data_IF_822489975287
#
_entry.id   IF_822489975287
#
_cell.length_a   1.000
_cell.length_b   1.000
_cell.length_c   1.000
_cell.angle_alpha   90.00
_cell.angle_beta   90.00
_cell.angle_gamma   90.00
#
_symmetry.space_group_name_H-M   'P 1'
#
loop_
_entity.id
_entity.type
_entity.pdbx_description
1 polymer ?
#
# COMPACT_ATOMS: atom_id res chain seq x y z
N UNK A 1 -26.28 53.09 9.56
CA UNK A 1 -26.22 54.55 9.26
C UNK A 1 -27.50 54.88 8.48
N UNK A 2 -28.80 55.29 8.85
CA UNK A 2 -30.31 55.67 7.97
C UNK A 2 -29.89 55.85 6.40
N UNK A 3 -31.23 56.07 5.78
CA UNK A 3 -32.27 55.34 5.73
C UNK A 3 -33.11 54.60 4.50
N UNK A 4 -34.25 53.77 4.67
CA UNK A 4 -34.79 53.23 3.58
C UNK A 4 -35.15 54.14 2.63
N UNK A 5 -35.54 53.62 1.37
CA UNK A 5 -36.44 54.15 0.34
C UNK A 5 -36.88 53.25 -0.51
N UNK A 6 -38.15 52.60 0.01
CA UNK A 6 -39.57 52.41 -0.48
C UNK A 6 -39.42 51.66 -2.41
N UNK A 7 -40.37 51.12 -2.41
CA UNK A 7 -41.51 50.88 -3.12
C UNK A 7 -41.29 50.91 -4.58
N UNK A 8 -41.91 49.73 -5.55
CA UNK A 8 -42.49 50.33 -6.93
C UNK A 8 -42.81 48.60 -7.64
N UNK A 9 -43.55 47.56 -7.30
CA UNK A 9 -43.80 46.79 -8.19
C UNK A 9 -44.78 46.87 -9.66
N UNK A 10 -44.37 46.51 -10.44
CA UNK A 10 -45.10 46.35 -11.62
C UNK A 10 -44.93 44.84 -12.09
N UNK A 11 -45.87 43.80 -11.71
CA UNK A 11 -46.68 42.94 -12.63
C UNK A 11 -47.29 42.87 -14.24
N UNK A 12 -46.74 41.96 -14.98
CA UNK A 12 -47.77 41.48 -15.95
C UNK A 12 -46.98 40.60 -16.80
N UNK A 13 -47.62 39.12 -17.25
CA UNK A 13 -47.90 38.63 -18.10
C UNK A 13 -46.99 38.30 -19.44
N UNK A 14 -46.29 37.08 -19.87
CA UNK A 14 -46.65 36.03 -20.77
C UNK A 14 -46.58 36.36 -22.73
N UNK A 15 -46.00 35.74 -22.99
CA UNK A 15 -46.60 35.12 -24.53
C UNK A 15 -45.52 34.09 -25.13
N UNK A 16 -45.51 33.31 -25.65
CA UNK A 16 -45.18 31.98 -25.62
C UNK A 16 -45.07 32.10 -27.51
N UNK A 17 -43.90 31.06 -28.04
CA UNK A 17 -43.85 30.74 -29.43
C UNK A 17 -42.79 31.62 -30.22
N UNK A 18 -42.30 31.25 -31.17
CA UNK A 18 -42.21 30.13 -32.63
C UNK A 18 -41.06 29.94 -32.51
N UNK A 19 -40.27 28.43 -32.44
CA UNK A 19 -40.11 27.63 -34.22
C UNK A 19 -40.09 27.84 -35.33
N UNK A 20 -38.52 27.23 -35.58
CA UNK A 20 -38.75 26.11 -36.74
C UNK A 20 -36.73 25.86 -37.32
N UNK A 21 -36.32 24.32 -37.19
CA UNK A 21 -37.08 23.66 -38.50
C UNK A 21 -36.01 23.76 -39.45
N UNK A 22 -35.63 22.54 -39.79
CA UNK A 22 -34.95 21.83 -40.93
C UNK A 22 -34.64 20.70 -40.66
N UNK A 23 -35.81 20.16 -41.20
CA UNK A 23 -35.96 18.35 -41.48
C UNK A 23 -34.73 18.16 -43.20
N UNK A 24 -34.24 17.17 -43.37
CA UNK A 24 -34.92 15.62 -44.34
C UNK A 24 -33.53 14.76 -44.29
N UNK A 25 -33.75 13.72 -43.64
CA UNK A 25 -34.35 12.13 -44.56
C UNK A 25 -33.23 11.46 -45.44
N UNK A 26 -33.23 10.07 -45.77
CA UNK A 26 -33.88 8.90 -45.78
C UNK A 26 -32.74 7.60 -45.53
N UNK A 27 -32.79 6.54 -45.16
CA UNK A 27 -33.40 5.39 -45.63
C UNK A 27 -33.28 4.28 -44.79
N UNK A 28 -34.39 3.44 -44.80
CA UNK A 28 -35.09 2.20 -44.23
C UNK A 28 -34.29 0.47 -45.31
N UNK A 29 -33.93 0.05 -44.53
CA UNK A 29 -34.69 -1.56 -44.90
C UNK A 29 -34.39 -2.13 -43.57
N UNK A 30 -35.40 -3.37 -43.62
CA UNK A 30 -35.89 -4.27 -42.66
C UNK A 30 -36.26 -5.65 -43.67
N UNK A 31 -35.26 -6.88 -43.82
CA UNK A 31 -36.28 -7.96 -44.09
C UNK A 31 -35.51 -9.36 -43.23
N UNK A 32 -36.99 -9.72 -43.51
CA UNK A 32 -36.75 -10.99 -42.80
C UNK A 32 -36.49 -12.34 -43.76
N UNK A 33 -36.57 -13.70 -42.34
CA UNK A 33 -36.13 -14.87 -42.49
C UNK A 33 -36.38 -15.41 -43.90
N UNK A 34 -36.06 -17.18 -43.92
CA UNK A 34 -36.51 -18.41 -43.12
C UNK A 34 -35.03 -18.96 -43.12
N UNK A 35 -35.19 -20.19 -41.92
CA UNK A 35 -35.03 -21.47 -41.39
C UNK A 35 -34.48 -22.48 -42.79
N UNK A 36 -33.76 -22.90 -42.30
CA UNK A 36 -33.07 -24.61 -42.54
C UNK A 36 -32.46 -25.11 -41.90
N UNK A 37 -33.17 -26.44 -41.72
CA UNK A 37 -32.46 -27.66 -40.46
C UNK A 37 -31.68 -28.27 -41.74
N UNK A 38 -30.76 -29.15 -40.36
CA UNK A 38 -30.49 -30.23 -40.85
C UNK A 38 -29.21 -30.67 -39.62
N UNK A 39 -29.69 -31.96 -38.81
CA UNK A 39 -29.70 -33.00 -38.65
C UNK A 39 -27.89 -33.65 -39.00
N UNK A 40 -27.47 -34.03 -38.00
CA UNK A 40 -25.92 -34.94 -38.04
C UNK A 40 -25.17 -35.26 -36.49
N UNK A 41 -25.58 -36.49 -36.35
CA UNK A 41 -25.83 -37.30 -35.32
C UNK A 41 -24.52 -37.67 -35.35
N UNK A 42 -23.50 -38.50 -33.98
CA UNK A 42 -22.88 -39.72 -33.76
C UNK A 42 -21.39 -39.03 -33.28
N UNK A 43 -20.46 -38.85 -32.20
CA UNK A 43 -20.18 -39.88 -31.56
C UNK A 43 -19.25 -40.97 -32.01
N UNK A 44 -17.99 -41.22 -31.27
CA UNK A 44 -16.82 -42.10 -31.57
C UNK A 44 -15.00 -41.48 -31.43
N UNK A 45 -14.70 -41.34 -30.23
CA UNK A 45 -13.71 -42.23 -29.60
C UNK A 45 -12.49 -41.91 -30.34
N UNK A 46 -11.42 -42.13 -29.34
CA UNK A 46 -10.20 -42.29 -29.62
C UNK A 46 -9.39 -43.38 -30.87
N UNK A 47 -8.42 -42.66 -31.40
CA UNK A 47 -6.73 -43.54 -30.80
C UNK A 47 -5.84 -43.09 -31.54
N UNK A 48 -4.46 -42.66 -30.52
CA UNK A 48 -3.03 -42.95 -30.93
C UNK A 48 -2.84 -43.26 -32.16
N UNK A 49 -2.10 -42.54 -32.84
CA UNK A 49 -0.80 -43.03 -33.30
C UNK A 49 0.28 -42.28 -33.94
N UNK A 50 1.52 -41.23 -33.84
CA UNK A 50 2.69 -41.80 -33.57
C UNK A 50 3.64 -41.31 -35.26
N UNK A 51 4.36 -40.62 -35.18
CA UNK A 51 5.80 -40.14 -35.90
C UNK A 51 5.79 -39.90 -37.54
N UNK A 52 5.28 -38.59 -37.65
CA UNK A 52 6.94 -38.06 -39.01
C UNK A 52 8.16 -37.57 -38.29
N UNK A 53 9.55 -37.75 -38.31
CA UNK A 53 10.43 -36.92 -38.11
C UNK A 53 10.94 -36.12 -39.14
N UNK A 54 11.16 -34.88 -39.29
CA UNK A 54 12.28 -34.27 -40.11
C UNK A 54 13.10 -33.12 -39.44
N UNK A 55 14.19 -33.24 -39.42
CA UNK A 55 15.16 -32.99 -38.79
C UNK A 55 15.81 -31.71 -39.65
N UNK A 56 15.75 -30.50 -39.33
CA UNK A 56 16.47 -29.33 -40.07
C UNK A 56 17.42 -28.52 -38.48
N UNK A 57 18.54 -28.59 -38.87
CA UNK A 57 19.63 -27.78 -37.49
C UNK A 57 20.15 -27.17 -38.38
N UNK A 58 21.36 -26.00 -37.23
CA UNK A 58 20.74 -25.60 -35.92
C UNK A 58 21.16 -23.83 -36.21
N UNK A 59 20.94 -23.35 -35.12
CA UNK A 59 21.70 -22.42 -34.03
C UNK A 59 21.43 -20.83 -34.30
N UNK A 60 21.32 -20.15 -33.04
CA UNK A 60 21.89 -20.07 -31.71
C UNK A 60 20.17 -19.69 -30.78
N UNK A 61 20.32 -20.28 -29.59
CA UNK A 61 19.81 -20.32 -28.24
C UNK A 61 20.58 -19.21 -27.16
N UNK A 62 20.20 -18.27 -26.54
CA UNK A 62 20.46 -17.51 -25.93
C UNK A 62 19.55 -18.09 -24.57
N UNK A 63 19.78 -18.51 -23.49
CA UNK A 63 19.97 -18.65 -22.47
C UNK A 63 19.93 -17.23 -21.47
N UNK A 64 18.87 -16.82 -20.65
CA UNK A 64 19.37 -16.21 -19.16
C UNK A 64 19.78 -17.31 -18.19
N UNK A 65 20.89 -16.95 -17.37
CA UNK A 65 21.63 -17.73 -16.86
C UNK A 65 20.78 -18.04 -15.49
N UNK A 66 20.28 -19.54 -15.20
CA UNK A 66 19.90 -19.78 -13.54
C UNK A 66 21.14 -19.65 -12.57
N UNK A 67 21.26 -18.66 -11.85
CA UNK A 67 22.20 -18.75 -10.61
C UNK A 67 21.87 -19.37 -9.50
N UNK A 68 22.26 -20.74 -8.93
CA UNK A 68 22.42 -21.23 -8.15
C UNK A 68 23.49 -20.82 -7.02
N UNK A 69 22.74 -20.39 -6.00
CA UNK A 69 23.23 -19.76 -4.90
C UNK A 69 23.53 -21.11 -3.90
N UNK A 70 24.65 -21.76 -4.16
CA UNK A 70 24.45 -22.87 -2.88
C UNK A 70 24.94 -22.26 -1.97
N UNK A 71 24.22 -21.99 -0.87
CA UNK A 71 24.57 -21.57 0.36
C UNK A 71 26.09 -22.37 1.42
N UNK A 72 26.89 -22.40 1.37
CA UNK A 72 27.96 -22.49 2.37
C UNK A 72 28.06 -21.91 3.34
N UNK A 73 27.87 -22.26 4.32
CA UNK A 73 28.34 -21.87 5.70
C UNK A 73 29.82 -21.35 5.87
N UNK A 74 30.02 -20.16 6.82
CA UNK A 74 31.26 -20.16 7.25
C UNK A 74 31.55 -18.45 6.58
N UNK A 75 31.75 -17.11 7.13
CA UNK A 75 32.87 -16.46 7.95
C UNK A 75 31.81 -15.08 7.95
N UNK A 76 32.55 -14.57 9.36
CA UNK A 76 32.45 -13.47 10.16
C UNK A 76 33.33 -12.60 9.33
N UNK A 77 33.09 -11.74 8.61
CA UNK A 77 33.50 -10.82 8.12
C UNK A 77 33.08 -9.75 6.49
N UNK A 78 32.42 -10.75 5.92
CA UNK A 78 31.93 -10.25 4.39
C UNK A 78 30.55 -9.02 4.39
N UNK A 79 29.62 -9.14 5.44
CA UNK A 79 28.87 -8.19 6.07
C UNK A 79 29.09 -7.05 6.40
N UNK A 80 30.21 -6.43 6.35
CA UNK A 80 30.51 -4.58 6.42
C UNK A 80 30.58 -4.25 5.23
N UNK A 81 31.11 -4.80 4.25
CA UNK A 81 31.26 -3.98 2.62
C UNK A 81 30.02 -4.13 2.27
N UNK A 82 28.96 -5.36 1.91
CA UNK A 82 27.65 -4.97 1.26
C UNK A 82 27.16 -3.65 2.03
N UNK A 83 26.97 -3.87 3.52
CA UNK A 83 26.72 -2.78 4.10
C UNK A 83 26.77 -1.15 4.08
N UNK A 84 28.22 -1.29 3.84
CA UNK A 84 29.09 0.38 3.17
C UNK A 84 28.46 0.59 1.98
N UNK A 85 28.39 -0.49 0.65
CA UNK A 85 27.93 0.01 -0.52
C UNK A 85 26.21 0.53 -0.37
N UNK A 86 25.57 -0.04 0.52
CA UNK A 86 24.32 0.28 0.45
C UNK A 86 24.21 1.77 1.28
N UNK A 87 25.38 2.34 2.34
CA UNK A 87 25.03 3.01 2.71
C UNK A 87 25.50 4.38 2.14
N UNK A 88 26.23 3.97 1.22
CA UNK A 88 26.90 5.10 0.50
C UNK A 88 25.91 4.94 -1.02
N UNK A 89 25.34 4.22 -1.34
CA UNK A 89 24.24 4.47 -2.42
C UNK A 89 23.18 5.28 -2.14
N UNK A 90 23.03 5.16 -0.27
CA UNK A 90 21.83 6.42 -0.12
C UNK A 90 22.61 7.54 0.58
N UNK A 91 23.76 8.23 0.01
CA UNK A 91 24.68 9.37 0.39
C UNK A 91 25.06 9.42 1.79
N UNK A 92 25.05 8.17 2.36
CA UNK A 92 24.97 8.53 4.44
C UNK A 92 26.94 8.22 4.15
N UNK A 93 27.58 8.60 5.19
CA UNK A 93 29.24 8.44 5.38
C UNK A 93 28.88 6.78 6.37
N UNK A 94 29.83 5.98 5.61
CA UNK A 94 29.45 5.07 6.06
C UNK A 94 30.64 4.86 7.24
N UNK A 95 31.66 5.91 7.48
CA UNK A 95 32.43 5.78 8.36
C UNK A 95 32.20 6.40 10.24
N UNK A 96 31.36 6.83 10.15
CA UNK A 96 30.63 7.54 10.96
C UNK A 96 29.44 6.54 11.94
N UNK A 97 29.01 5.18 11.18
CA UNK A 97 28.22 4.14 11.37
C UNK A 97 29.34 3.15 11.96
N UNK A 98 29.97 3.36 11.54
CA UNK A 98 31.41 1.64 11.85
C UNK A 98 32.03 1.91 12.32
N UNK A 99 32.15 3.07 13.07
CA UNK A 99 33.59 3.30 14.69
C UNK A 99 32.92 2.69 15.72
N UNK A 100 32.99 1.77 15.93
CA UNK A 100 33.15 1.72 17.77
C UNK A 100 33.84 0.04 17.61
N UNK A 101 35.41 -0.14 18.10
CA UNK A 101 35.42 -1.31 18.16
C UNK A 101 35.47 -1.81 20.13
N UNK A 102 34.95 -2.86 20.37
CA UNK A 102 35.05 -3.65 21.50
C UNK A 102 35.68 -3.33 22.69
N UNK A 103 35.40 -3.67 23.85
CA UNK A 103 36.69 -3.63 25.05
C UNK A 103 36.87 -5.07 25.77
N UNK A 104 38.67 -5.55 24.97
CA UNK A 104 39.51 -5.90 25.77
C UNK A 104 40.67 -5.89 25.86
N UNK A 105 41.31 -5.10 26.88
CA UNK A 105 42.96 -5.05 27.03
C UNK A 105 43.04 -4.93 28.40
N UNK A 106 43.93 -5.65 29.31
CA UNK A 106 43.99 -5.32 30.78
C UNK A 106 45.84 -4.36 30.53
N UNK A 107 45.70 -3.85 31.73
CA UNK A 107 46.73 -3.89 32.56
C UNK A 107 47.80 -2.69 32.12
N UNK A 108 48.07 -1.36 33.28
CA UNK A 108 49.08 -0.71 33.71
C UNK A 108 49.82 -0.20 32.45
N UNK A 109 50.41 1.33 32.96
CA UNK A 109 50.72 1.82 34.30
C UNK A 109 51.02 3.70 34.60
N UNK A 110 50.61 3.88 35.27
CA UNK A 110 51.41 5.36 36.07
C UNK A 110 51.43 6.57 35.22
N UNK A 111 50.81 7.04 36.09
CA UNK A 111 51.22 8.67 36.60
C UNK A 111 51.27 10.58 36.02
N UNK A 112 50.35 11.04 35.93
CA UNK A 112 50.30 12.45 36.64
C UNK A 112 50.53 13.49 35.77
N UNK A 113 49.06 14.15 34.89
CA UNK A 113 49.62 15.27 34.46
C UNK A 113 48.35 16.42 34.55
N UNK A 114 48.59 17.64 35.20
CA UNK A 114 47.58 18.88 35.87
C UNK A 114 47.34 19.56 34.66
N UNK A 115 45.90 19.47 34.54
CA UNK A 115 45.41 20.44 33.29
C UNK A 115 43.44 20.36 33.46
N UNK A 116 43.48 21.71 33.91
CA UNK A 116 42.27 22.32 34.36
C UNK A 116 41.82 22.46 32.94
N UNK A 117 41.30 21.71 32.71
CA UNK A 117 40.38 21.25 30.88
C UNK A 117 38.83 21.71 31.61
N UNK A 118 38.61 22.58 30.85
CA UNK A 118 36.54 23.13 30.64
C UNK A 118 36.27 21.11 30.32
N UNK A 119 35.23 20.83 31.17
CA UNK A 119 34.43 19.48 31.13
C UNK A 119 33.81 20.21 30.29
N UNK A 120 34.19 19.70 28.67
CA UNK A 120 32.89 19.54 27.74
C UNK A 120 32.09 18.54 28.03
N UNK A 121 30.58 18.56 28.83
CA UNK A 121 29.62 17.54 28.56
C UNK A 121 29.44 17.00 26.93
N UNK A 122 29.90 15.79 26.91
CA UNK A 122 29.52 14.77 26.60
C UNK A 122 28.23 14.26 26.10
N UNK A 123 27.31 14.90 25.92
CA UNK A 123 26.15 14.98 25.89
C UNK A 123 25.85 13.36 25.38
N UNK A 124 25.75 12.45 26.49
CA UNK A 124 24.92 10.67 26.38
C UNK A 124 24.38 10.37 24.80
N UNK A 125 25.03 9.95 23.80
CA UNK A 125 24.20 9.71 22.95
C UNK A 125 23.01 8.78 23.01
N UNK A 126 22.14 9.20 22.38
CA UNK A 126 20.53 8.64 22.75
C UNK A 126 21.08 6.97 22.62
N UNK A 127 20.16 6.02 23.28
CA UNK A 127 20.49 4.71 23.27
C UNK A 127 20.24 4.39 22.33
N UNK A 128 20.77 3.00 21.70
CA UNK A 128 20.23 2.47 20.59
C UNK A 128 19.43 2.11 20.34
N UNK A 129 18.65 2.04 19.22
CA UNK A 129 17.43 1.83 18.77
C UNK A 129 17.14 0.22 18.96
N UNK A 130 15.70 -0.56 19.74
CA UNK A 130 16.03 -1.50 19.84
C UNK A 130 14.49 -2.12 19.47
N UNK A 131 14.49 -3.68 19.30
CA UNK A 131 12.85 -3.84 18.97
C UNK A 131 12.32 -5.14 20.11
N UNK A 132 11.33 -4.92 19.71
CA UNK A 132 10.23 -6.26 20.84
C UNK A 132 9.45 -6.95 20.08
N UNK A 133 8.73 -7.77 20.53
CA UNK A 133 7.24 -8.60 19.46
C UNK A 133 6.30 -8.67 19.86
N UNK A 134 5.19 -7.56 19.91
CA UNK A 134 4.23 -7.28 20.64
C UNK A 134 3.14 -7.85 19.40
N UNK A 135 3.51 -7.38 18.05
CA UNK A 135 2.65 -7.39 16.99
C UNK A 135 2.19 -8.67 16.52
N UNK A 136 1.18 -9.33 15.91
CA UNK A 136 1.17 -10.76 15.07
C UNK A 136 0.61 -10.70 13.89
N UNK A 137 0.58 -11.59 12.85
CA UNK A 137 -0.19 -11.59 12.08
C UNK A 137 -1.63 -12.63 12.42
N UNK A 138 -2.86 -11.99 11.94
CA UNK A 138 -4.09 -12.25 12.83
C UNK A 138 -4.60 -13.40 11.68
N UNK A 139 -4.92 -13.29 10.26
CA UNK A 139 -5.13 -14.21 9.29
C UNK A 139 -4.51 -14.67 8.61
N UNK A 140 -4.86 -15.52 7.60
CA UNK A 140 -4.11 -16.23 6.27
C UNK A 140 -3.35 -17.12 6.69
N UNK A 141 -2.31 -17.31 5.76
CA UNK A 141 -1.08 -18.19 5.47
C UNK A 141 -0.10 -18.32 6.46
N UNK A 142 0.45 -16.89 6.98
CA UNK A 142 1.26 -16.10 8.50
C UNK A 142 0.46 -16.07 9.49
N UNK A 143 -0.55 -16.77 9.35
CA UNK A 143 -1.20 -16.10 11.21
C UNK A 143 -0.45 -16.93 12.27
N UNK A 144 -0.37 -16.22 13.24
CA UNK A 144 0.29 -16.24 14.50
C UNK A 144 1.81 -15.95 14.46
N UNK A 145 1.87 -15.69 13.36
CA UNK A 145 3.56 -15.25 13.17
C UNK A 145 3.18 -13.69 14.14
N UNK A 146 4.63 -13.63 15.38
CA UNK A 146 5.15 -12.47 15.88
C UNK A 146 5.76 -11.72 14.93
N UNK A 147 5.63 -10.25 15.22
CA UNK A 147 6.41 -9.16 14.07
C UNK A 147 7.20 -8.82 15.07
N UNK A 148 8.64 -8.41 14.51
CA UNK A 148 8.98 -6.96 15.66
C UNK A 148 8.39 -5.41 15.12
N UNK A 149 8.67 -4.70 16.14
CA UNK A 149 8.43 -3.19 16.32
C UNK A 149 9.42 -2.86 17.09
N UNK A 150 9.72 -1.67 16.58
CA UNK A 150 10.42 -0.53 17.40
C UNK A 150 10.15 -0.13 19.03
N UNK A 151 10.73 -0.46 19.95
CA UNK A 151 10.90 0.15 21.29
C UNK A 151 10.93 1.72 21.22
N UNK A 152 10.31 2.32 22.41
CA UNK A 152 9.87 3.46 21.92
C UNK A 152 10.09 4.75 21.58
N UNK A 153 9.64 3.85 20.52
CA UNK A 153 9.15 4.78 19.42
C UNK A 153 7.71 5.55 20.34
N UNK A 154 7.34 6.89 19.85
CA UNK A 154 6.08 7.44 20.15
C UNK A 154 5.04 7.58 19.55
N UNK A 155 5.00 6.48 18.25
CA UNK A 155 4.27 6.23 17.14
C UNK A 155 3.92 4.96 17.87
N UNK A 156 2.04 4.80 17.81
CA UNK A 156 1.22 3.76 18.40
C UNK A 156 1.04 2.95 17.20
N UNK A 157 1.29 1.67 17.09
CA UNK A 157 0.86 0.88 15.21
C UNK A 157 -0.94 0.64 15.93
N UNK A 158 -0.77 0.76 14.41
CA UNK A 158 -2.28 -0.20 14.48
C UNK A 158 -2.41 -1.00 15.27
N UNK A 159 -3.73 -1.25 16.50
CA UNK A 159 -4.32 -1.97 17.13
C UNK A 159 -4.55 -3.40 16.56
N UNK A 160 -4.42 -4.06 17.03
CA UNK A 160 -5.26 -5.34 16.30
C UNK A 160 -6.37 -5.78 16.12
N UNK A 161 -7.41 -4.84 17.10
CA UNK A 161 -8.92 -4.72 17.35
C UNK A 161 -8.93 -3.89 15.78
N UNK A 162 -8.22 -3.33 15.51
CA UNK A 162 -8.80 -2.15 14.70
C UNK A 162 -8.19 -2.95 12.92
N UNK A 163 -6.99 -3.31 12.81
CA UNK A 163 -6.53 -4.37 12.36
C UNK A 163 -7.37 -5.35 11.76
N UNK A 164 -7.62 -6.28 12.72
CA UNK A 164 -8.76 -7.74 12.27
C UNK A 164 -10.02 -6.86 11.96
N UNK A 165 -10.63 -5.71 12.06
CA UNK A 165 -11.88 -5.12 11.75
C UNK A 165 -11.68 -4.67 10.06
N UNK A 166 -10.26 -3.25 10.36
CA UNK A 166 -10.25 -3.44 8.24
C UNK A 166 -10.46 -4.03 7.71
N UNK A 167 -10.05 -5.41 7.47
CA UNK A 167 -10.39 -6.75 7.22
C UNK A 167 -10.43 -7.00 6.64
N UNK A 168 -12.08 -7.29 7.89
CA UNK A 168 -13.22 -8.14 7.85
C UNK A 168 -14.15 -7.61 6.84
N UNK A 169 -14.12 -6.15 7.38
CA UNK A 169 -14.87 -4.89 6.33
C UNK A 169 -14.55 -4.90 4.80
N UNK A 170 -13.30 -4.99 4.33
CA UNK A 170 -12.52 -5.28 3.34
C UNK A 170 -13.13 -6.44 2.26
N UNK A 171 -12.80 -7.67 3.01
CA UNK A 171 -13.50 -9.03 2.77
C UNK A 171 -14.90 -8.42 2.45
N UNK A 172 -15.72 -8.16 3.29
CA UNK A 172 -17.16 -8.42 3.61
C UNK A 172 -17.40 -6.98 1.74
N UNK A 173 -16.57 -6.37 1.83
CA UNK A 173 -17.45 -5.51 0.89
C UNK A 173 -16.74 -5.49 -0.57
N UNK A 174 -15.60 -6.73 -0.47
CA UNK A 174 -14.90 -7.22 -1.65
C UNK A 174 -15.76 -8.32 -2.13
N UNK A 175 -17.13 -8.73 -1.43
CA UNK A 175 -17.97 -9.59 -1.64
C UNK A 175 -17.05 -11.29 -1.35
N UNK A 176 -16.26 -11.55 -0.59
CA UNK A 176 -15.25 -12.56 -0.40
C UNK A 176 -14.97 -12.87 1.15
N UNK A 177 -16.12 -13.01 2.09
CA UNK A 177 -15.26 -13.20 3.29
C UNK A 177 -14.30 -14.21 3.58
N UNK A 178 -13.86 -15.23 3.01
CA UNK A 178 -13.04 -16.03 3.29
C UNK A 178 -11.62 -15.31 2.91
N UNK A 179 -11.32 -14.51 1.91
CA UNK A 179 -9.49 -13.91 1.23
C UNK A 179 -10.02 -13.12 0.87
N UNK A 180 -8.94 -11.99 0.98
CA UNK A 180 -8.48 -11.26 0.03
C UNK A 180 -8.87 -11.42 -1.30
N UNK A 181 -9.94 -10.86 -2.00
CA UNK A 181 -9.05 -10.99 -4.12
C UNK A 181 -7.44 -10.91 -4.06
N UNK A 182 -6.57 -11.49 -4.81
CA UNK A 182 -6.04 -11.47 -5.47
C UNK A 182 -5.53 -9.77 -5.96
N UNK A 183 -4.31 -8.91 -5.91
CA UNK A 183 -4.12 -8.04 -6.13
C UNK A 183 -3.09 -7.43 -5.49
N UNK A 184 -2.86 -5.79 -5.67
CA UNK A 184 -1.52 -5.30 -5.12
C UNK A 184 -2.25 -4.34 -3.77
N UNK A 185 -1.29 -4.31 -3.24
CA UNK A 185 -1.33 -3.54 -1.87
C UNK A 185 -0.22 -2.62 -1.58
N UNK A 186 -0.91 -1.19 -1.57
CA UNK A 186 -0.04 0.00 -0.86
C UNK A 186 -0.53 0.53 0.70
N UNK A 187 0.80 0.20 1.43
CA UNK A 187 1.11 0.65 2.53
C UNK A 187 1.92 1.77 2.64
N UNK A 188 1.26 3.00 2.57
CA UNK A 188 1.90 4.04 3.14
C UNK A 188 1.40 4.43 4.61
N UNK A 189 2.77 5.05 5.02
CA UNK A 189 3.45 4.89 6.11
C UNK A 189 3.66 3.26 6.96
N UNK A 190 4.12 2.42 6.47
CA UNK A 190 4.30 0.92 6.30
C UNK A 190 4.97 0.46 7.71
N UNK A 191 5.64 1.37 8.61
CA UNK A 191 6.23 1.39 9.45
C UNK A 191 7.00 -0.57 9.81
N UNK A 192 6.52 -1.51 10.78
CA UNK A 192 6.79 -2.72 10.73
C UNK A 192 6.54 -3.33 9.43
N UNK A 193 5.51 -3.05 8.84
CA UNK A 193 4.66 -3.45 7.79
C UNK A 193 3.44 -4.50 8.26
N UNK A 194 3.15 -4.40 9.33
CA UNK A 194 1.84 -5.37 10.16
C UNK A 194 0.35 -5.45 9.03
N UNK A 195 0.69 -3.87 8.61
CA UNK A 195 -0.65 -4.04 7.57
C UNK A 195 -0.82 -5.03 6.48
N UNK A 196 0.29 -4.21 5.70
CA UNK A 196 0.66 -5.07 4.10
C UNK A 196 1.10 -6.66 4.26
N UNK A 197 1.27 -6.95 5.61
CA UNK A 197 1.91 -8.66 5.93
C UNK A 197 0.42 -9.05 5.71
N UNK A 198 -0.53 -8.71 6.69
CA UNK A 198 -1.49 -9.26 6.65
C UNK A 198 -2.49 -9.28 5.50
N UNK A 199 -2.45 -8.62 4.71
CA UNK A 199 -2.35 -7.58 3.17
C UNK A 199 -2.48 -9.62 2.33
N UNK A 200 -1.18 -9.68 2.18
CA UNK A 200 -0.31 -10.80 1.53
C UNK A 200 -0.87 -12.01 2.45
N UNK A 201 -0.61 -12.21 3.81
CA UNK A 201 -0.96 -13.45 4.29
C UNK A 201 -2.65 -13.43 3.66
N UNK A 202 -3.22 -12.59 3.70
CA UNK A 202 -4.98 -13.18 3.81
C UNK A 202 -5.48 -12.96 1.95
N UNK A 203 -4.51 -13.06 1.00
CA UNK A 203 -4.18 -13.74 -0.23
C UNK A 203 -3.95 -12.55 -1.32
N UNK A 204 -3.13 -11.46 -0.49
CA UNK A 204 -2.74 -10.26 -1.39
C UNK A 204 -1.71 -10.68 -2.97
N UNK A 205 -1.35 -10.81 -3.39
CA UNK A 205 -0.31 -11.14 -4.16
C UNK A 205 1.12 -10.29 -4.27
N UNK A 206 0.76 -9.11 -3.67
CA UNK A 206 2.07 -8.49 -3.47
C UNK A 206 2.00 -6.98 -2.84
N UNK A 207 2.54 -6.29 -1.98
CA UNK A 207 2.27 -5.13 -0.95
C UNK A 207 3.62 -4.63 -1.26
N UNK A 208 3.34 -3.21 -1.59
CA UNK A 208 4.30 -2.29 -1.82
C UNK A 208 3.86 -1.07 -0.03
N UNK A 209 5.75 -1.36 -0.04
CA UNK A 209 5.50 -0.61 1.94
C UNK A 209 6.38 0.68 1.23
N UNK A 210 5.81 1.63 1.78
CA UNK A 210 6.45 2.86 2.01
C UNK A 210 6.46 3.62 3.08
N UNK A 211 8.09 3.68 3.17
CA UNK A 211 8.86 3.57 4.78
C UNK A 211 9.35 4.87 4.78
N UNK A 212 10.01 5.95 5.65
CA UNK A 212 10.79 7.18 5.67
C UNK A 212 11.66 6.28 6.46
N UNK A 213 12.03 5.87 7.53
CA UNK A 213 13.42 5.55 8.44
C UNK A 213 13.94 4.48 7.99
N UNK A 214 14.98 4.85 7.84
CA UNK A 214 15.85 3.21 6.99
C UNK A 214 16.27 2.52 8.14
N UNK A 215 16.02 2.90 9.57
CA UNK A 215 16.67 1.33 10.35
C UNK A 215 15.35 0.98 11.05
N UNK A 216 13.79 1.32 10.62
CA UNK A 216 12.75 1.08 10.57
C UNK A 216 12.93 -0.02 9.45
N UNK A 217 13.00 0.43 8.08
CA UNK A 217 13.64 -1.13 6.97
C UNK A 217 14.30 -2.01 7.30
N UNK A 218 15.66 -1.56 7.61
CA UNK A 218 16.70 -2.42 8.08
C UNK A 218 16.60 -3.96 8.69
N UNK A 219 16.13 -2.53 9.93
CA UNK A 219 16.15 -3.82 10.93
C UNK A 219 14.53 -4.46 11.71
N UNK A 220 13.71 -3.90 11.03
CA UNK A 220 12.14 -4.61 11.22
C UNK A 220 11.46 -4.74 9.91
N UNK A 221 11.16 -4.17 9.37
CA UNK A 221 10.54 -4.13 7.36
C UNK A 221 10.98 -5.66 7.48
N UNK A 222 12.30 -5.44 6.79
CA UNK A 222 13.05 -6.67 6.16
C UNK A 222 13.16 -7.98 7.04
N UNK A 223 13.21 -7.63 7.61
CA UNK A 223 13.35 -9.31 8.52
C UNK A 223 12.02 -9.58 8.92
N UNK A 224 10.97 -8.84 9.03
CA UNK A 224 9.57 -9.35 9.39
C UNK A 224 8.89 -10.44 8.21
N UNK A 225 9.38 -9.40 6.59
CA UNK A 225 8.87 -10.02 5.53
C UNK A 225 9.80 -11.34 5.27
N UNK A 226 11.28 -11.50 5.31
CA UNK A 226 11.90 -12.55 5.82
C UNK A 226 11.24 -13.47 6.54
N UNK A 227 11.18 -13.22 7.71
CA UNK A 227 10.29 -14.39 8.52
C UNK A 227 8.87 -14.62 8.66
N UNK A 228 7.90 -13.87 7.64
CA UNK A 228 6.58 -14.12 7.30
C UNK A 228 6.65 -14.95 5.89
N UNK A 229 8.11 -15.17 5.24
CA UNK A 229 8.18 -16.13 3.85
C UNK A 229 7.80 -15.05 2.52
N UNK A 230 7.83 -13.52 2.37
CA UNK A 230 6.78 -12.70 2.03
C UNK A 230 8.04 -11.64 1.27
N UNK A 231 9.15 -11.89 1.18
CA UNK A 231 10.43 -10.91 0.67
C UNK A 231 10.02 -10.97 -0.95
N UNK A 232 9.71 -12.12 -1.47
CA UNK A 232 9.36 -12.14 -2.99
C UNK A 232 8.20 -11.27 -3.71
N UNK A 233 7.02 -11.34 -2.63
CA UNK A 233 5.98 -10.58 -2.67
C UNK A 233 6.20 -9.10 -2.58
N UNK A 234 7.34 -8.28 -1.96
CA UNK A 234 7.30 -7.38 -1.14
C UNK A 234 7.99 -6.16 -2.16
N UNK A 235 7.64 -5.39 -1.83
CA UNK A 235 8.37 -4.02 -2.97
C UNK A 235 8.63 -2.70 -1.66
N UNK A 236 9.94 -2.74 -1.20
CA UNK A 236 9.73 -1.31 -0.24
C UNK A 236 10.07 -0.17 -0.97
N UNK A 237 9.83 0.85 -0.24
CA UNK A 237 10.47 2.25 -1.03
C UNK A 237 10.71 2.99 0.34
N UNK A 238 12.07 3.08 0.42
CA UNK A 238 11.98 4.15 1.98
C UNK A 238 12.59 5.59 1.32
N UNK A 239 11.04 5.93 0.96
CA UNK A 239 10.69 7.62 1.06
C UNK A 239 9.78 8.32 1.63
N UNK A 240 9.55 9.10 1.59
CA UNK A 240 8.43 10.08 2.32
C UNK A 240 7.75 9.57 1.60
N UNK A 241 6.34 9.98 2.01
CA UNK A 241 4.89 9.19 1.63
C UNK A 241 4.65 10.52 0.41
N UNK A 242 4.84 11.99 0.76
CA UNK A 242 4.40 12.94 -0.26
C UNK A 242 5.33 12.90 -0.91
N UNK A 243 6.69 12.60 -1.45
CA UNK A 243 7.43 12.13 -2.31
C UNK A 243 7.25 11.12 -3.17
N UNK A 244 6.57 10.16 -2.61
CA UNK A 244 5.97 8.96 -3.37
C UNK A 244 4.71 9.14 -4.53
N UNK A 245 3.76 10.16 -3.11
CA UNK A 245 2.54 10.55 -3.83
C UNK A 245 2.92 11.42 -5.12
N UNK A 246 3.56 12.15 -5.14
CA UNK A 246 4.49 12.81 -6.49
C UNK A 246 4.80 12.38 -7.01
N UNK A 247 5.47 11.20 -6.90
CA UNK A 247 5.79 10.45 -8.67
C UNK A 247 4.90 9.39 -8.74
N UNK A 248 3.50 9.35 -8.14
CA UNK A 248 2.66 8.44 -8.87
C UNK A 248 2.29 7.92 -10.22
N UNK A 249 2.41 8.71 -11.13
CA UNK A 249 2.53 8.57 -12.38
C UNK A 249 3.43 7.55 -12.67
N UNK A 250 4.78 7.69 -12.50
CA UNK A 250 5.85 7.01 -12.59
C UNK A 250 5.71 5.50 -12.08
N UNK A 251 5.00 5.28 -11.21
CA UNK A 251 4.37 4.15 -10.44
C UNK A 251 3.40 3.33 -10.79
N UNK A 252 2.21 4.21 -11.47
CA UNK A 252 0.95 3.70 -12.15
C UNK A 252 1.27 3.37 -13.49
N UNK A 253 2.43 3.92 -14.27
CA UNK A 253 3.20 3.55 -15.78
C UNK A 253 4.10 2.25 -15.81
N UNK A 254 4.36 1.96 -14.30
CA UNK A 254 4.97 0.50 -14.25
C UNK A 254 4.13 -0.43 -13.87
N UNK A 255 3.60 -0.46 -13.09
CA UNK A 255 2.61 -0.96 -12.19
C UNK A 255 1.03 -1.20 -12.70
N UNK A 256 0.57 -0.06 -12.77
CA UNK A 256 -1.27 -0.06 -12.86
C UNK A 256 -1.55 0.53 -11.66
N UNK A 257 -2.88 0.60 -10.99
CA UNK A 257 -2.92 1.54 -9.92
C UNK A 257 -3.37 0.06 -8.62
N UNK A 258 -3.32 0.70 -7.34
CA UNK A 258 -3.34 -0.46 -6.94
C UNK A 258 -4.60 -0.84 -6.17
N UNK A 259 -5.12 -1.89 -6.12
CA UNK A 259 -6.58 -2.65 -5.75
C UNK A 259 -6.63 -2.03 -4.25
N UNK A 260 -5.51 -2.17 -2.87
CA UNK A 260 -5.79 -1.64 -2.04
C UNK A 260 -5.10 -0.47 -1.45
N UNK A 261 -5.14 0.09 -0.77
CA UNK A 261 -4.67 0.99 0.07
C UNK A 261 -4.48 1.19 1.09
N UNK A 262 -3.92 1.09 2.32
CA UNK A 262 -3.70 1.62 3.64
C UNK A 262 -2.88 2.97 3.76
N UNK A 263 -3.47 3.68 5.20
CA UNK A 263 -3.50 5.11 5.30
C UNK A 263 -3.53 4.71 6.93
N UNK A 264 -1.77 5.13 7.21
CA UNK A 264 -1.71 4.49 9.14
C UNK A 264 -1.05 5.67 9.21
N UNK A 265 -1.15 7.03 9.37
CA UNK A 265 -0.28 7.68 9.72
C UNK A 265 0.00 8.17 11.09
N UNK A 266 0.96 8.37 11.58
CA UNK A 266 1.49 8.83 13.10
C UNK A 266 0.75 10.02 13.24
N UNK A 267 -0.48 9.89 13.81
CA UNK A 267 -1.52 11.12 14.44
C UNK A 267 -1.31 12.61 14.38
N UNK A 268 -0.51 12.58 15.13
CA UNK A 268 0.49 13.76 15.52
C UNK A 268 1.18 14.80 14.24
N UNK A 269 1.61 13.72 13.27
CA UNK A 269 2.82 14.75 12.16
C UNK A 269 2.09 14.45 11.09
N UNK A 270 1.02 14.81 10.54
CA UNK A 270 0.54 14.81 9.25
C UNK A 270 -1.09 15.61 9.72
N UNK A 271 -1.34 16.42 8.45
CA UNK A 271 -2.04 17.42 8.43
C UNK A 271 -3.49 16.17 7.05
N UNK A 272 -4.34 15.79 7.48
CA UNK A 272 -5.31 15.07 6.72
C UNK A 272 -5.81 15.67 5.60
N UNK A 273 -6.59 16.93 5.94
CA UNK A 273 -6.82 17.40 4.77
C UNK A 273 -6.22 17.12 3.62
N UNK A 274 -4.05 17.67 3.71
CA UNK A 274 -3.51 17.43 2.67
C UNK A 274 -3.55 15.89 2.27
N UNK A 275 -3.16 15.72 2.58
CA UNK A 275 -2.81 13.78 2.91
C UNK A 275 -3.82 13.42 1.69
N UNK A 276 -5.30 13.57 2.26
CA UNK A 276 -6.62 13.10 1.35
C UNK A 276 -6.54 13.58 0.24
N UNK A 277 -6.43 15.12 0.11
CA UNK A 277 -6.11 15.76 -1.14
C UNK A 277 -5.45 14.84 -1.78
N UNK A 278 -4.05 14.95 -1.78
CA UNK A 278 -3.18 14.49 -2.19
C UNK A 278 -3.46 12.71 -2.82
N UNK A 279 -3.76 12.07 -1.79
CA UNK A 279 -4.23 11.14 -2.31
C UNK A 279 -5.51 10.80 -3.04
N UNK A 280 -6.09 12.02 -3.07
CA UNK A 280 -7.62 12.22 -4.34
C UNK A 280 -6.87 12.14 -5.55
N UNK A 281 -6.00 13.05 -5.57
CA UNK A 281 -5.49 13.38 -7.44
C UNK A 281 -4.55 12.21 -7.60
N UNK A 282 -4.07 11.47 -6.70
CA UNK A 282 -3.30 10.52 -7.36
C UNK A 282 -3.68 9.38 -7.90
N UNK A 283 -3.09 9.13 -9.70
CA UNK A 283 -3.50 8.22 -10.31
C UNK A 283 -3.08 6.83 -9.92
N UNK A 284 -2.54 6.10 -8.81
CA UNK A 284 -2.70 4.84 -8.12
C UNK A 284 -3.91 4.29 -7.66
N UNK A 285 -4.90 5.58 -7.85
CA UNK A 285 -6.43 5.10 -7.47
C UNK A 285 -7.10 4.68 -8.46
N UNK A 286 -7.87 3.50 -8.60
CA UNK A 286 -8.42 2.53 -9.71
C UNK A 286 -9.89 2.99 -9.27
N UNK A 287 -10.83 2.46 -10.41
CA UNK A 287 -12.23 2.62 -9.71
C UNK A 287 -12.77 1.45 -9.02
N UNK A 288 -12.34 0.55 -8.83
CA UNK A 288 -12.23 -0.82 -8.42
C UNK A 288 -11.54 -0.59 -7.03
N UNK A 289 -10.66 0.08 -6.33
CA UNK A 289 -9.67 0.46 -5.37
C UNK A 289 -10.38 0.47 -4.20
N UNK A 290 -9.69 0.20 -2.99
CA UNK A 290 -10.20 0.26 -1.88
C UNK A 290 -9.24 0.71 -0.57
N UNK A 291 -9.38 1.94 -0.47
CA UNK A 291 -8.80 2.55 0.85
C UNK A 291 -8.87 2.41 1.87
N UNK A 292 -8.14 2.12 3.15
CA UNK A 292 -8.04 2.23 4.27
C UNK A 292 -7.88 3.51 5.05
N UNK A 293 -8.51 3.97 5.94
CA UNK A 293 -7.94 5.27 6.45
C UNK A 293 -8.26 5.21 7.97
N UNK A 294 -6.90 5.12 8.50
CA UNK A 294 -7.14 5.02 10.09
C UNK A 294 -6.87 6.83 10.55
N UNK A 295 -7.74 7.05 11.46
CA UNK A 295 -7.60 8.58 11.71
C UNK A 295 -8.22 9.06 13.23
N UNK A 296 -7.70 10.31 13.69
CA UNK A 296 -8.34 10.53 14.81
C UNK A 296 -9.34 11.19 15.30
N UNK A 297 -9.78 11.24 15.96
CA UNK A 297 -11.80 11.68 16.43
C UNK A 297 -11.18 12.92 16.35
N UNK A 298 -12.86 12.96 15.93
CA UNK A 298 -12.74 14.94 15.58
C UNK A 298 -11.94 15.33 14.13
N UNK A 299 -11.31 14.36 13.62
CA UNK A 299 -10.59 15.08 11.95
C UNK A 299 -12.23 14.84 11.05
N UNK A 300 -12.80 15.48 10.57
CA UNK A 300 -13.27 15.81 9.31
C UNK A 300 -12.73 15.27 8.44
N UNK A 301 -13.83 13.89 8.02
CA UNK A 301 -12.95 13.15 6.69
C UNK A 301 -14.23 13.33 5.26
N UNK A 302 -13.08 13.29 4.24
CA UNK A 302 -14.45 13.82 2.78
C UNK A 302 -15.32 12.20 3.06
N UNK A 303 -16.56 12.86 2.02
CA UNK A 303 -17.51 11.60 1.90
C UNK A 303 -17.27 10.81 0.61
N UNK A 304 -15.50 11.64 0.15
CA UNK A 304 -15.74 11.12 -1.37
C UNK A 304 -14.55 11.03 -1.50
N UNK A 305 -13.50 9.83 -1.84
CA UNK A 305 -11.91 10.34 -2.63
C UNK A 305 -11.97 9.69 -3.85
N UNK A 306 -11.13 10.74 -5.11
CA UNK A 306 -11.36 10.24 -6.59
C UNK A 306 -12.62 9.66 -6.44
N UNK A 307 -12.75 8.75 -7.32
CA UNK A 307 -13.68 8.34 -7.67
C UNK A 307 -14.48 7.23 -6.72
N UNK A 308 -13.85 7.01 -5.75
CA UNK A 308 -14.34 6.18 -4.63
C UNK A 308 -15.29 7.12 -3.70
N UNK A 309 -16.53 6.16 -3.19
CA UNK A 309 -17.44 6.51 -2.08
C UNK A 309 -16.69 5.96 -0.46
N UNK A 310 -17.22 6.24 0.60
CA UNK A 310 -16.83 6.46 2.06
C UNK A 310 -17.95 5.00 2.16
N UNK A 311 -17.78 4.06 2.23
CA UNK A 311 -18.85 2.53 2.45
C UNK A 311 -18.40 2.15 3.91
N UNK A 312 -17.61 2.71 5.26
CA UNK A 312 -17.59 2.30 6.01
C UNK A 312 -17.03 3.70 6.71
N UNK A 313 -17.17 3.88 8.21
CA UNK A 313 -16.49 4.85 9.06
C UNK A 313 -17.04 4.59 10.53
N UNK A 314 -15.81 3.67 11.56
CA UNK A 314 -16.50 2.97 12.71
C UNK A 314 -14.87 3.57 13.63
N UNK A 315 -16.17 3.86 14.76
CA UNK A 315 -15.06 4.77 15.46
C UNK A 315 -14.18 3.07 16.79
N UNK A 316 -13.12 3.55 17.21
CA UNK A 316 -12.34 2.50 17.81
C UNK A 316 -11.68 3.31 18.96
N UNK A 317 -12.21 3.82 20.53
CA UNK A 317 -11.81 4.74 21.40
C UNK A 317 -11.36 5.84 20.56
N UNK A 318 -10.07 6.14 20.70
CA UNK A 318 -9.94 7.64 20.33
C UNK A 318 -9.55 7.41 18.67
N UNK A 319 -9.67 6.61 17.51
CA UNK A 319 -9.59 6.60 16.43
C UNK A 319 -10.78 6.31 15.74
N UNK A 320 -10.83 6.67 14.48
CA UNK A 320 -11.69 6.52 13.77
C UNK A 320 -11.07 5.31 12.50
N UNK A 321 -12.00 4.59 11.60
CA UNK A 321 -11.62 3.91 10.95
C UNK A 321 -12.33 4.01 9.87
N UNK A 322 -12.29 4.54 8.58
CA UNK A 322 -12.58 4.96 7.55
C UNK A 322 -11.97 3.36 6.40
N UNK A 323 -13.63 3.15 5.48
CA UNK A 323 -13.02 2.85 4.52
C UNK A 323 -13.98 3.67 3.52
N UNK A 324 -12.82 3.67 2.14
CA UNK A 324 -13.56 4.17 0.51
C UNK A 324 -13.38 3.08 -0.44
N UNK A 325 -14.53 2.79 -1.02
CA UNK A 325 -14.42 2.22 -2.19
C UNK A 325 -15.39 2.24 -3.24
N UNK A 326 -15.70 1.49 -4.01
CA UNK A 326 -16.54 1.19 -5.52
C UNK A 326 -17.52 1.74 -4.97
N UNK A 327 -18.90 2.32 -5.35
CA UNK A 327 -20.09 2.59 -5.94
C UNK A 327 -20.91 1.57 -5.28
N UNK A 328 -20.30 0.49 -6.28
CA UNK A 328 -21.07 -1.01 -6.15
C UNK A 328 -20.46 -1.60 -4.56
N UNK A 329 -19.67 -1.22 -3.92
CA UNK A 329 -19.38 -2.05 -2.58
C UNK A 329 -20.39 -1.48 -1.44
N UNK A 330 -20.68 0.06 -1.46
CA UNK A 330 -21.82 0.35 -0.56
C UNK A 330 -23.03 -0.41 -0.26
N UNK A 331 -22.89 -0.77 0.88
CA UNK A 331 -24.16 -1.32 2.00
C UNK A 331 -25.21 -0.07 1.33
N UNK A 332 -26.62 -0.75 0.76
CA UNK A 332 -27.50 -0.06 0.84
C UNK A 332 -27.91 0.63 2.34
N UNK A 333 -28.63 1.26 3.22
CA UNK A 333 -28.73 1.23 4.28
C UNK A 333 -30.33 0.82 4.31
N UNK A 334 -30.71 -0.23 5.05
CA UNK A 334 -31.71 0.12 5.13
C UNK A 334 -32.54 0.93 5.73
N UNK A 335 -32.93 2.13 4.80
CA UNK A 335 -34.39 2.68 5.70
C UNK A 335 -34.80 2.36 6.63
N UNK A 336 -34.73 2.99 7.52
CA UNK A 336 -35.13 2.76 9.26
C UNK A 336 -37.02 3.49 8.35
N UNK A 337 -37.72 2.32 8.09
CA UNK A 337 -39.09 3.02 8.30
C UNK A 337 -39.49 3.32 9.49
N UNK A 338 -40.07 4.72 9.43
CA UNK A 338 -40.17 5.62 10.31
C UNK A 338 -40.59 5.20 11.90
#
# INVERSE_FOLDING_TARGET
MEPEKQTSNINFFDVAKVSRAAEMAVSSSLTVLPLHTSTGTCLGSCSSSKFLRFAISPKPTRQPHRFVVLAQSSEKGLMSEKKRELLQSYGLNPDEFLSEPSPKARRRKDAQGTGRGRKFQVEDSPPPRTTHKLLQVLGGTARRKKLLSPKGMDVRPMMEVVKGAAFAMLQAAGGCPASLRPGRWLDLYSGTGSVGIEAISRGCSQAHFVEIDPWVVSDVLQPNLEWTGFSEAAVIHTVRVEDFLDQADKTVGKYGPFDYISVTPPYTQVDYGILMDQISKSPLIGEDSFIVVEYPLGTDMLTTCRCLVKIADRRFGRTNLAIYGPQWAEKKKKKKSS
#
